data_IF_751425758297
#
_entry.id   IF_751425758297
#
_cell.length_a   1.000
_cell.length_b   1.000
_cell.length_c   1.000
_cell.angle_alpha   90.00
_cell.angle_beta   90.00
_cell.angle_gamma   90.00
#
_symmetry.space_group_name_H-M   'P 1'
#
loop_
_entity.id
_entity.type
_entity.pdbx_description
1 polymer ?
#
# COMPACT_ATOMS: atom_id res chain seq x y z
N UNK A 1 29.68 -14.37 19.06
CA UNK A 1 31.23 -14.14 19.66
C UNK A 1 31.98 -14.81 20.53
N UNK A 2 33.09 -14.79 20.76
CA UNK A 2 33.79 -15.60 21.70
C UNK A 2 33.84 -15.49 23.36
N UNK A 3 33.49 -16.01 24.31
CA UNK A 3 33.19 -15.53 25.27
C UNK A 3 34.21 -14.67 25.67
N UNK A 4 33.65 -13.71 26.63
CA UNK A 4 34.31 -12.58 27.25
C UNK A 4 34.51 -11.05 26.34
N UNK A 5 34.32 -11.58 25.23
CA UNK A 5 34.24 -10.70 24.27
C UNK A 5 33.45 -9.29 24.38
N UNK A 6 32.02 -8.56 25.17
CA UNK A 6 31.06 -7.69 25.43
C UNK A 6 31.47 -7.63 26.85
N UNK A 7 32.00 -8.08 27.96
CA UNK A 7 31.93 -8.30 29.38
C UNK A 7 32.08 -6.45 29.82
N UNK A 8 33.42 -6.17 29.26
CA UNK A 8 33.84 -5.22 29.53
C UNK A 8 32.98 -4.09 29.55
N UNK A 9 31.99 -4.07 28.17
CA UNK A 9 31.26 -2.70 28.43
C UNK A 9 29.83 -2.63 29.18
N UNK A 10 29.64 -3.89 30.33
CA UNK A 10 29.09 -3.84 31.31
C UNK A 10 29.54 -2.29 31.75
N UNK A 11 28.27 -1.62 31.92
CA UNK A 11 28.42 -0.26 32.85
C UNK A 11 28.77 1.03 32.21
N UNK A 12 29.64 0.97 30.52
CA UNK A 12 29.95 2.03 30.27
C UNK A 12 29.26 2.93 29.82
N UNK A 13 30.06 4.06 29.33
CA UNK A 13 28.71 5.51 29.24
C UNK A 13 29.10 5.67 27.54
N UNK A 14 28.12 6.51 27.10
CA UNK A 14 28.43 6.95 25.28
C UNK A 14 29.96 8.10 25.62
N UNK A 15 31.19 7.09 25.21
CA UNK A 15 32.13 8.37 24.49
C UNK A 15 33.62 7.40 25.07
N UNK A 16 33.01 6.82 25.85
CA UNK A 16 34.11 5.59 27.13
C UNK A 16 34.66 4.98 25.73
N UNK A 17 36.30 5.08 25.99
CA UNK A 17 37.27 3.52 25.30
C UNK A 17 37.27 2.61 26.36
N UNK A 18 37.11 1.43 25.88
CA UNK A 18 37.15 0.21 26.84
C UNK A 18 38.51 -0.82 25.61
N UNK A 19 39.39 -1.39 27.22
CA UNK A 19 39.93 -2.83 26.05
C UNK A 19 39.17 -3.73 26.83
N UNK A 20 39.04 -4.56 26.05
CA UNK A 20 38.29 -6.14 26.75
C UNK A 20 39.68 -7.25 26.47
N UNK A 21 40.25 -7.92 27.22
CA UNK A 21 40.83 -8.89 26.92
C UNK A 21 40.20 -10.17 26.91
N UNK A 22 40.79 -11.13 25.69
CA UNK A 22 39.71 -12.34 25.75
C UNK A 22 40.98 -12.64 25.07
N UNK A 23 40.71 -14.63 25.18
CA UNK A 23 40.97 -15.54 24.55
C UNK A 23 40.31 -16.35 23.96
N UNK A 24 40.80 -16.34 22.25
CA UNK A 24 40.04 -17.08 21.38
C UNK A 24 40.11 -18.79 21.83
N UNK A 25 38.64 -19.41 21.97
CA UNK A 25 39.02 -20.56 22.28
C UNK A 25 40.61 -21.64 21.31
N UNK A 26 40.42 -22.56 21.90
CA UNK A 26 41.26 -23.71 21.39
C UNK A 26 40.99 -24.21 19.98
N UNK A 27 39.93 -24.68 19.79
CA UNK A 27 39.39 -24.96 18.49
C UNK A 27 38.69 -23.36 17.54
N UNK A 28 39.32 -22.70 17.14
CA UNK A 28 38.28 -21.71 16.11
C UNK A 28 38.35 -21.81 14.90
N UNK A 29 37.60 -22.65 14.45
CA UNK A 29 37.45 -22.93 12.53
C UNK A 29 37.42 -21.71 11.62
N UNK A 30 37.00 -20.70 12.24
CA UNK A 30 36.80 -19.68 11.83
C UNK A 30 38.25 -18.96 10.76
N UNK A 31 39.22 -18.61 11.87
CA UNK A 31 40.30 -18.69 11.80
C UNK A 31 41.37 -19.07 12.91
N UNK A 32 41.97 -20.60 12.10
CA UNK A 32 43.06 -21.51 13.30
C UNK A 32 44.03 -20.55 13.73
N UNK A 33 44.72 -19.66 13.25
CA UNK A 33 45.49 -19.32 13.11
C UNK A 33 45.28 -18.19 14.80
N UNK A 34 44.06 -17.98 14.96
CA UNK A 34 43.92 -17.17 16.44
C UNK A 34 43.39 -18.18 17.24
N UNK A 35 43.68 -19.65 17.41
CA UNK A 35 43.38 -20.07 18.30
C UNK A 35 44.21 -20.55 19.87
N UNK A 36 43.02 -19.86 20.74
CA UNK A 36 44.36 -19.86 22.20
C UNK A 36 44.98 -18.43 22.13
N UNK A 37 44.72 -17.73 21.42
CA UNK A 37 45.66 -16.53 21.78
C UNK A 37 45.30 -15.48 22.40
N UNK A 38 45.12 -14.76 23.21
CA UNK A 38 45.27 -13.98 23.97
C UNK A 38 44.70 -12.48 23.06
N UNK A 39 44.12 -11.71 22.68
CA UNK A 39 43.96 -10.43 22.32
C UNK A 39 43.52 -9.39 23.16
N UNK A 40 43.52 -8.02 22.53
CA UNK A 40 42.69 -7.22 23.05
C UNK A 40 42.08 -6.16 22.13
N UNK A 41 40.60 -6.31 22.57
CA UNK A 41 39.74 -5.73 21.24
C UNK A 41 39.05 -4.24 22.45
N UNK A 42 39.65 -2.95 21.54
CA UNK A 42 39.67 -2.01 22.28
C UNK A 42 38.08 -1.38 21.58
N UNK A 43 37.23 -1.09 22.15
CA UNK A 43 35.51 -0.34 21.59
C UNK A 43 35.81 0.87 22.13
N UNK A 44 35.48 1.93 20.99
CA UNK A 44 34.59 3.06 21.27
C UNK A 44 32.81 3.01 21.48
N UNK A 45 32.68 3.38 22.73
CA UNK A 45 31.09 3.78 22.71
C UNK A 45 30.45 4.24 21.98
N UNK A 46 30.01 4.27 21.06
CA UNK A 46 29.41 5.37 19.86
C UNK A 46 27.78 5.99 20.66
N UNK A 47 26.84 4.84 21.33
CA UNK A 47 26.33 4.83 21.36
C UNK A 47 25.66 3.92 22.37
N UNK A 48 24.73 4.16 23.42
CA UNK A 48 23.56 2.99 24.20
C UNK A 48 21.92 2.95 23.45
N UNK A 49 21.79 2.04 23.00
CA UNK A 49 20.48 1.91 22.62
C UNK A 49 19.54 1.29 24.24
N UNK A 50 18.89 1.96 24.40
CA UNK A 50 17.63 1.72 25.03
C UNK A 50 16.10 0.91 24.54
N UNK A 51 16.18 0.14 24.87
CA UNK A 51 14.72 -0.32 24.83
C UNK A 51 13.27 0.26 25.30
N UNK A 52 12.70 1.04 24.57
CA UNK A 52 11.55 1.80 24.80
C UNK A 52 10.47 0.83 24.49
N UNK A 53 9.61 0.83 25.60
CA UNK A 53 8.12 -0.17 25.05
C UNK A 53 7.51 0.65 25.28
N UNK A 54 5.99 0.53 25.49
CA UNK A 54 4.26 1.54 25.46
C UNK A 54 4.88 1.44 26.75
N UNK A 55 5.08 1.27 27.96
CA UNK A 55 5.12 1.46 29.42
C UNK A 55 6.21 2.33 29.76
N UNK A 56 7.32 2.37 29.29
CA UNK A 56 8.61 2.51 29.26
C UNK A 56 9.04 4.27 28.76
N UNK A 57 7.90 4.53 27.54
CA UNK A 57 7.80 5.67 26.73
C UNK A 57 7.92 6.99 27.44
N UNK A 58 8.63 7.61 27.69
CA UNK A 58 8.06 8.93 27.97
C UNK A 58 8.03 10.36 27.32
N UNK A 59 7.88 11.46 27.74
CA UNK A 59 7.32 12.57 26.77
C UNK A 59 8.34 13.27 26.06
N UNK A 60 9.56 12.84 26.49
CA UNK A 60 11.24 12.86 25.28
C UNK A 60 10.93 12.24 24.31
N UNK A 61 10.90 10.71 24.65
CA UNK A 61 10.58 10.05 23.29
C UNK A 61 9.59 10.43 22.39
N UNK A 62 8.31 10.53 23.21
CA UNK A 62 7.09 10.87 22.11
C UNK A 62 8.06 12.12 21.08
N UNK A 63 8.24 13.05 21.57
CA UNK A 63 8.56 14.34 21.10
C UNK A 63 9.67 14.25 20.27
N UNK A 64 10.56 13.51 20.59
CA UNK A 64 11.52 13.12 19.34
C UNK A 64 11.23 12.37 18.44
N UNK A 65 10.70 11.61 18.46
CA UNK A 65 10.48 10.57 17.69
C UNK A 65 9.30 10.09 16.76
N UNK A 66 7.98 10.84 16.97
CA UNK A 66 6.34 10.98 16.86
C UNK A 66 6.53 12.29 17.02
N UNK A 67 7.39 13.37 17.06
CA UNK A 67 6.57 15.11 17.17
C UNK A 67 5.62 15.00 18.22
N UNK A 68 5.33 14.26 18.69
CA UNK A 68 4.33 14.65 20.35
C UNK A 68 4.51 15.44 21.20
N UNK A 69 3.67 16.21 21.93
CA UNK A 69 4.03 17.14 22.78
C UNK A 69 4.17 15.90 24.49
N UNK A 70 3.08 14.73 24.13
CA UNK A 70 3.45 13.99 25.38
C UNK A 70 3.39 12.76 24.41
N UNK A 71 3.41 11.60 25.34
CA UNK A 71 2.99 9.89 25.76
C UNK A 71 1.10 9.77 25.09
N UNK A 72 0.50 10.92 26.02
CA UNK A 72 -1.38 10.76 25.40
C UNK A 72 -0.86 11.54 24.19
N UNK A 73 -0.51 11.93 23.53
CA UNK A 73 -0.13 13.05 22.12
C UNK A 73 0.09 11.72 21.27
N UNK A 74 0.69 10.74 21.25
CA UNK A 74 1.19 9.66 20.41
C UNK A 74 -0.18 8.72 20.31
N UNK A 75 -0.67 8.64 21.73
CA UNK A 75 -1.97 7.89 21.44
C UNK A 75 -2.93 8.52 20.81
N UNK A 76 -2.96 9.95 21.33
CA UNK A 76 -3.96 10.19 20.29
C UNK A 76 -4.02 10.64 18.74
N UNK A 77 -2.59 10.27 18.39
CA UNK A 77 -2.17 10.32 16.93
C UNK A 77 -2.63 9.18 16.54
N UNK A 78 -2.27 8.37 17.02
CA UNK A 78 -2.85 6.64 16.60
C UNK A 78 -3.98 6.44 16.43
N UNK A 79 -5.00 6.72 17.40
CA UNK A 79 -6.30 6.56 17.41
C UNK A 79 -7.03 7.35 16.14
N UNK A 80 -6.82 8.77 15.94
CA UNK A 80 -6.79 9.80 15.12
C UNK A 80 -6.93 9.14 13.65
N UNK A 81 -5.31 8.15 13.50
CA UNK A 81 -5.21 7.64 12.39
C UNK A 81 -5.66 6.05 11.76
N UNK A 82 -6.31 5.69 13.33
CA UNK A 82 -6.72 4.20 13.09
C UNK A 82 -8.25 4.66 12.64
N UNK A 83 -8.83 5.87 13.36
CA UNK A 83 -10.12 6.56 13.15
C UNK A 83 -10.48 6.45 11.80
N UNK A 84 -9.51 7.39 11.13
CA UNK A 84 -9.79 8.30 9.96
C UNK A 84 -9.46 7.17 8.65
N UNK A 85 -8.67 5.84 8.91
CA UNK A 85 -8.40 4.68 8.46
C UNK A 85 -9.51 4.06 8.27
N UNK A 86 -10.38 3.53 9.46
CA UNK A 86 -11.05 2.66 9.48
C UNK A 86 -12.17 3.79 8.61
N UNK A 87 -12.54 4.85 8.33
CA UNK A 87 -13.56 5.14 7.68
C UNK A 87 -13.44 5.35 6.56
N UNK A 88 -11.96 5.37 5.70
CA UNK A 88 -11.79 5.48 4.75
C UNK A 88 -12.21 3.92 3.87
N UNK A 89 -11.74 2.82 4.62
CA UNK A 89 -11.75 1.33 4.68
C UNK A 89 -13.14 1.06 4.64
N UNK A 90 -13.95 1.87 5.33
CA UNK A 90 -15.85 1.61 5.52
C UNK A 90 -16.14 2.02 4.00
N UNK A 91 -15.68 3.28 4.22
CA UNK A 91 -16.39 4.13 2.84
C UNK A 91 -15.79 2.71 1.17
N UNK A 92 -14.97 2.67 1.26
CA UNK A 92 -14.64 2.03 0.05
C UNK A 92 -15.39 0.53 0.39
N UNK A 93 -15.56 -0.24 1.00
CA UNK A 93 -16.23 -1.57 1.04
C UNK A 93 -17.75 -0.90 0.89
N UNK A 94 -18.43 0.18 1.26
CA UNK A 94 -19.54 0.31 0.34
C UNK A 94 -19.58 0.60 -0.87
N UNK A 95 -18.15 1.96 -1.55
CA UNK A 95 -18.18 1.85 -2.28
C UNK A 95 -18.37 0.49 -3.76
N UNK A 96 -17.40 -0.41 -3.08
CA UNK A 96 -17.66 -1.77 -3.91
C UNK A 96 -18.85 -2.37 -3.49
N UNK A 97 -19.44 -2.29 -2.75
CA UNK A 97 -20.57 -3.27 -2.85
C UNK A 97 -21.95 -2.29 -3.26
N UNK A 98 -21.56 -0.99 -3.80
CA UNK A 98 -23.35 -0.70 -4.16
C UNK A 98 -22.16 -0.63 -5.75
N UNK A 99 -21.45 -0.73 -6.33
CA UNK A 99 -20.99 -1.25 -8.36
C UNK A 99 -21.18 -2.21 -7.94
N UNK A 100 -20.79 -3.57 -7.28
CA UNK A 100 -21.15 -4.91 -7.26
C UNK A 100 -22.44 -5.29 -7.70
N UNK A 101 -23.59 -4.23 -7.04
CA UNK A 101 -24.78 -4.36 -7.07
C UNK A 101 -25.23 -3.73 -8.33
N UNK A 102 -24.49 -2.31 -8.87
CA UNK A 102 -25.28 -1.84 -10.02
C UNK A 102 -25.12 -2.71 -11.05
N UNK A 103 -23.75 -3.43 -11.05
CA UNK A 103 -23.21 -4.21 -11.91
C UNK A 103 -23.93 -5.36 -12.26
N UNK A 104 -24.37 -6.03 -11.05
CA UNK A 104 -25.34 -6.94 -10.97
C UNK A 104 -26.93 -7.27 -11.14
N UNK A 105 -27.32 -5.64 -10.99
CA UNK A 105 -28.74 -5.58 -11.27
C UNK A 105 -29.80 -4.63 -12.18
N UNK A 106 -28.01 -3.91 -12.65
CA UNK A 106 -28.96 -2.84 -13.94
C UNK A 106 -28.28 -3.63 -15.32
N UNK A 107 -29.41 -3.36 -16.45
CA UNK A 107 -28.81 -3.65 -17.85
C UNK A 107 -28.56 -2.70 -18.32
N UNK A 108 -27.88 -3.14 -19.54
CA UNK A 108 -27.12 -1.39 -20.08
C UNK A 108 -27.30 -2.15 -21.78
N UNK A 109 -27.20 -1.33 -22.83
CA UNK A 109 -27.26 -1.45 -24.36
C UNK A 109 -25.95 -1.01 -24.81
N UNK A 110 -24.76 -2.18 -24.48
CA UNK A 110 -23.51 -1.74 -25.00
C UNK A 110 -23.11 -1.12 -26.27
N UNK A 111 -22.57 -0.14 -26.47
CA UNK A 111 -22.10 0.41 -27.77
C UNK A 111 -21.00 -0.43 -28.04
N UNK A 112 -21.29 -1.60 -29.47
CA UNK A 112 -20.33 -2.37 -30.37
C UNK A 112 -18.65 -1.68 -30.33
N UNK A 113 -19.19 -0.53 -30.81
CA UNK A 113 -17.87 -0.09 -31.74
C UNK A 113 -17.54 0.82 -30.30
N UNK A 114 -17.69 1.12 -29.34
CA UNK A 114 -17.21 1.92 -28.40
C UNK A 114 -16.30 0.87 -27.50
N UNK A 115 -16.63 -0.43 -27.48
CA UNK A 115 -16.42 -1.20 -26.88
C UNK A 115 -14.67 -1.57 -27.50
N UNK A 116 -15.16 -2.10 -28.92
CA UNK A 116 -13.63 -2.23 -29.73
C UNK A 116 -12.57 -1.41 -29.79
N UNK A 117 -12.85 0.18 -29.97
CA UNK A 117 -12.33 1.25 -29.65
C UNK A 117 -11.37 1.20 -28.64
N UNK A 118 -12.08 0.67 -27.26
CA UNK A 118 -11.11 0.96 -26.32
C UNK A 118 -10.40 -0.41 -26.08
N UNK A 119 -10.76 -1.51 -26.54
CA UNK A 119 -9.68 -2.82 -26.30
C UNK A 119 -8.54 -2.24 -27.97
N UNK A 120 -8.56 -1.72 -28.73
CA UNK A 120 -7.96 -1.56 -29.31
C UNK A 120 -6.93 -0.17 -29.15
N UNK A 121 -7.43 0.74 -28.26
CA UNK A 121 -6.34 1.43 -27.13
C UNK A 121 -5.37 0.53 -26.39
N UNK A 122 -6.02 -0.66 -25.87
CA UNK A 122 -5.63 -1.06 -24.91
C UNK A 122 -4.64 -1.71 -25.47
N UNK A 123 -5.11 -2.38 -26.57
CA UNK A 123 -3.67 -2.95 -26.89
C UNK A 123 -2.47 -2.26 -27.84
N UNK A 124 -2.84 -1.80 -28.41
CA UNK A 124 -1.90 -0.76 -28.80
C UNK A 124 -1.00 0.11 -27.69
N UNK A 125 -1.63 0.53 -26.93
CA UNK A 125 -0.52 0.97 -25.11
C UNK A 125 -0.02 0.11 -24.71
N UNK A 126 -0.28 -1.62 -25.15
CA UNK A 126 0.54 -2.45 -24.61
C UNK A 126 1.95 -2.94 -25.14
N UNK A 127 1.36 -2.67 -26.77
CA UNK A 127 2.31 -3.46 -27.89
C UNK A 127 3.40 -1.83 -27.67
N UNK A 128 3.21 -0.39 -27.01
CA UNK A 128 4.29 0.75 -26.96
C UNK A 128 4.79 0.14 -25.69
N UNK A 129 4.23 0.14 -24.47
CA UNK A 129 5.08 0.25 -23.29
C UNK A 129 5.30 -0.79 -23.10
N UNK A 130 5.47 -2.09 -23.61
CA UNK A 130 6.00 -3.46 -22.78
C UNK A 130 6.63 -4.54 -24.61
N UNK A 131 6.10 -4.16 -25.52
CA UNK A 131 6.97 -4.31 -26.79
C UNK A 131 7.52 -3.66 -27.78
N UNK A 132 7.84 -2.40 -27.03
CA UNK A 132 8.88 -1.06 -27.63
C UNK A 132 8.19 -0.71 -29.11
N UNK A 133 6.80 -0.61 -29.46
CA UNK A 133 6.25 -0.56 -30.41
C UNK A 133 6.53 -2.09 -31.76
N UNK A 134 6.75 -2.73 -31.26
CA UNK A 134 6.73 -4.61 -32.04
C UNK A 134 5.90 -5.13 -31.98
N UNK A 135 5.02 -5.74 -32.26
CA UNK A 135 3.66 -6.22 -31.91
C UNK A 135 3.97 -7.60 -32.09
N UNK A 136 5.15 -8.23 -33.11
CA UNK A 136 5.81 -9.55 -32.78
C UNK A 136 6.40 -9.68 -31.93
N UNK A 137 6.56 -9.31 -31.02
CA UNK A 137 7.18 -9.33 -29.74
C UNK A 137 6.36 -9.92 -28.41
N UNK A 138 4.98 -9.21 -28.83
CA UNK A 138 3.86 -9.71 -27.57
C UNK A 138 3.57 -10.73 -27.27
N UNK A 139 3.84 -12.27 -27.91
CA UNK A 139 3.82 -13.60 -27.60
C UNK A 139 5.26 -13.93 -26.67
N UNK A 140 5.60 -13.08 -26.95
CA UNK A 140 6.94 -13.61 -26.16
C UNK A 140 6.87 -12.61 -24.47
N UNK A 141 6.34 -11.38 -24.70
CA UNK A 141 6.43 -10.67 -23.57
C UNK A 141 5.09 -11.55 -22.52
N UNK A 142 3.93 -11.72 -23.53
CA UNK A 142 2.99 -11.83 -22.35
C UNK A 142 3.22 -13.57 -22.18
N UNK A 143 4.02 -14.85 -22.72
CA UNK A 143 4.67 -15.80 -21.84
C UNK A 143 5.20 -15.52 -20.52
N UNK A 144 5.99 -13.98 -20.50
CA UNK A 144 6.57 -14.50 -19.52
C UNK A 144 6.32 -13.58 -18.04
N UNK A 145 4.62 -13.44 -18.29
CA UNK A 145 3.84 -13.45 -17.53
C UNK A 145 2.76 -14.47 -17.31
N UNK A 146 3.00 -15.49 -17.92
CA UNK A 146 1.97 -16.55 -18.19
C UNK A 146 0.53 -16.44 -18.85
N UNK A 147 1.11 -15.61 -19.93
CA UNK A 147 -0.50 -15.23 -20.69
C UNK A 147 -0.43 -15.60 -22.21
N UNK A 148 -1.42 -16.07 -22.52
CA UNK A 148 -1.51 -16.08 -24.15
C UNK A 148 -2.22 -14.66 -24.83
N UNK A 149 -2.06 -14.77 -26.03
CA UNK A 149 -3.05 -13.38 -26.43
C UNK A 149 -4.53 -13.62 -26.71
N UNK A 150 -5.20 -15.10 -26.55
CA UNK A 150 -6.23 -15.39 -26.70
C UNK A 150 -7.03 -15.39 -24.49
N UNK A 151 -5.65 -15.20 -24.08
CA UNK A 151 -6.31 -15.36 -22.17
C UNK A 151 -6.09 -13.71 -22.16
N UNK A 152 -5.46 -13.04 -22.48
CA UNK A 152 -5.00 -11.74 -22.20
C UNK A 152 -6.19 -10.88 -22.69
N UNK A 153 -6.52 -11.32 -24.20
CA UNK A 153 -7.81 -10.38 -24.75
C UNK A 153 -8.94 -10.61 -24.25
N UNK A 154 -8.97 -11.61 -23.64
CA UNK A 154 -10.41 -12.05 -22.96
C UNK A 154 -10.75 -11.08 -21.71
N UNK A 155 -9.66 -11.37 -21.11
CA UNK A 155 -9.22 -10.61 -19.66
C UNK A 155 -9.02 -8.78 -19.90
N UNK A 156 -9.17 -8.04 -20.84
CA UNK A 156 -9.35 -6.92 -21.35
C UNK A 156 -10.86 -6.47 -21.95
N UNK A 157 -11.30 -7.75 -22.68
CA UNK A 157 -12.51 -7.61 -23.32
C UNK A 157 -13.43 -7.33 -21.98
N UNK A 158 -13.27 -8.77 -20.71
CA UNK A 158 -15.01 -8.64 -19.83
C UNK A 158 -14.16 -7.25 -18.45
N UNK A 159 -13.03 -6.82 -18.73
CA UNK A 159 -12.79 -5.67 -18.05
C UNK A 159 -12.96 -4.57 -18.85
N UNK A 160 -13.18 -4.08 -19.78
CA UNK A 160 -13.94 -3.17 -20.37
C UNK A 160 -15.46 -3.47 -20.33
N UNK A 161 -16.18 -4.20 -20.80
CA UNK A 161 -17.27 -4.09 -20.63
C UNK A 161 -17.97 -4.28 -19.24
N UNK A 162 -17.44 -4.85 -18.51
CA UNK A 162 -18.19 -4.02 -16.81
C UNK A 162 -17.50 -2.28 -16.53
N UNK A 163 -16.45 -2.07 -16.97
CA UNK A 163 -15.76 -0.64 -16.99
C UNK A 163 -16.91 0.14 -17.86
N UNK A 164 -17.04 0.29 -18.61
CA UNK A 164 -18.15 0.43 -19.63
C UNK A 164 -19.67 0.46 -19.13
N UNK A 165 -20.13 -0.86 -18.71
CA UNK A 165 -21.09 -0.82 -18.33
C UNK A 165 -21.48 0.35 -16.70
N UNK A 166 -20.26 -0.01 -15.91
CA UNK A 166 -20.65 1.45 -15.02
C UNK A 166 -20.46 2.47 -15.47
N UNK A 167 -19.58 3.30 -16.23
CA UNK A 167 -19.52 4.65 -16.63
C UNK A 167 -21.09 4.63 -17.20
N UNK A 168 -21.73 3.78 -17.66
CA UNK A 168 -23.16 3.93 -18.63
C UNK A 168 -24.27 4.23 -17.55
N UNK A 169 -24.03 3.01 -16.39
CA UNK A 169 -25.29 3.26 -14.97
C UNK A 169 -24.78 4.47 -14.07
N UNK A 170 -23.82 4.90 -14.36
CA UNK A 170 -23.16 6.06 -13.35
C UNK A 170 -23.71 7.38 -14.51
N UNK A 171 -23.73 7.33 -15.51
CA UNK A 171 -24.09 8.75 -16.29
C UNK A 171 -25.52 8.47 -16.23
N UNK A 172 -26.06 7.48 -16.15
CA UNK A 172 -27.67 7.52 -16.73
C UNK A 172 -28.06 7.97 -14.80
N UNK A 173 -27.40 7.57 -13.55
CA UNK A 173 -28.22 7.86 -12.58
C UNK A 173 -28.04 9.19 -12.15
N UNK A 174 -26.59 9.85 -12.41
CA UNK A 174 -26.29 11.34 -12.45
C UNK A 174 -27.26 12.09 -13.36
N UNK A 175 -27.36 11.81 -14.73
CA UNK A 175 -28.79 12.32 -14.95
C UNK A 175 -30.15 12.43 -14.46
N UNK A 176 -30.51 11.37 -13.92
CA UNK A 176 -31.66 11.38 -12.92
C UNK A 176 -31.67 11.49 -11.74
N UNK A 177 -30.51 11.96 -11.25
CA UNK A 177 -30.29 12.64 -9.52
C UNK A 177 -30.13 13.87 -9.92
N UNK A 178 -29.98 14.17 -10.80
CA UNK A 178 -29.17 15.63 -11.29
C UNK A 178 -27.81 15.79 -10.82
N UNK A 179 -26.98 15.44 -10.86
CA UNK A 179 -25.96 15.13 -10.09
C UNK A 179 -24.84 15.89 -11.35
N UNK A 180 -24.08 16.92 -10.75
CA UNK A 180 -23.22 17.91 -12.11
C UNK A 180 -21.75 17.75 -11.19
N UNK A 181 -20.74 17.83 -12.46
CA UNK A 181 -19.18 18.19 -12.01
C UNK A 181 -19.21 19.71 -11.86
N UNK A 182 -19.04 19.91 -10.69
CA UNK A 182 -18.51 21.20 -10.68
C UNK A 182 -16.93 21.28 -11.30
N UNK A 183 -16.74 22.03 -12.06
CA UNK A 183 -15.56 22.44 -12.41
C UNK A 183 -13.87 22.86 -11.79
N UNK A 184 -14.32 23.43 -10.98
CA UNK A 184 -13.48 23.61 -10.12
C UNK A 184 -12.97 22.91 -9.16
N UNK A 185 -14.22 22.09 -8.32
CA UNK A 185 -13.65 20.96 -7.43
C UNK A 185 -12.85 19.44 -8.42
N UNK A 186 -13.42 19.79 -9.68
CA UNK A 186 -13.25 18.83 -10.60
C UNK A 186 -11.43 19.01 -10.87
N UNK A 187 -11.10 20.23 -10.66
CA UNK A 187 -9.34 20.54 -11.28
C UNK A 187 -8.93 20.58 -9.71
N UNK A 188 -9.24 20.43 -8.95
CA UNK A 188 -8.46 20.11 -7.76
C UNK A 188 -8.56 18.70 -7.03
N UNK A 189 -9.82 18.17 -7.82
CA UNK A 189 -9.67 16.52 -7.44
C UNK A 189 -8.44 16.04 -7.91
N UNK A 190 -8.27 16.23 -9.83
CA UNK A 190 -6.86 16.39 -10.62
C UNK A 190 -5.78 16.69 -9.97
N UNK A 191 -5.85 17.81 -9.23
CA UNK A 191 -4.54 18.61 -8.85
C UNK A 191 -3.89 17.50 -8.02
N UNK A 192 -4.54 16.61 -6.90
CA UNK A 192 -4.82 15.73 -5.54
C UNK A 192 -4.22 14.54 -6.36
N UNK A 193 -4.76 14.26 -7.63
CA UNK A 193 -4.37 12.60 -7.96
C UNK A 193 -2.62 13.30 -8.80
N UNK A 194 -2.72 14.41 -8.83
CA UNK A 194 -1.25 14.25 -9.40
C UNK A 194 -0.34 14.59 -8.39
N UNK A 195 -0.88 15.19 -7.83
CA UNK A 195 0.29 15.44 -6.40
C UNK A 195 0.27 14.36 -5.54
N UNK A 196 -0.34 13.31 -5.63
CA UNK A 196 0.00 12.17 -4.41
C UNK A 196 0.21 11.01 -4.93
N UNK A 197 -0.39 10.38 -6.21
CA UNK A 197 0.36 9.93 -7.39
C UNK A 197 1.46 9.61 -8.66
N UNK A 198 2.19 11.04 -7.92
CA UNK A 198 3.23 10.84 -8.24
C UNK A 198 3.80 11.43 -10.41
N UNK A 199 2.33 11.98 -10.40
CA UNK A 199 2.60 12.41 -12.02
C UNK A 199 3.03 13.49 -12.13
N UNK A 200 3.77 14.07 -13.26
CA UNK A 200 4.46 15.27 -13.76
C UNK A 200 3.52 16.57 -13.32
N UNK A 201 2.19 16.41 -14.18
CA UNK A 201 1.22 17.09 -14.68
C UNK A 201 0.16 16.65 -14.86
N UNK A 202 -1.20 17.19 -15.34
CA UNK A 202 -2.38 16.87 -15.40
C UNK A 202 -2.78 15.94 -16.90
N UNK A 203 -1.39 16.59 -17.89
CA UNK A 203 -1.40 15.99 -19.46
C UNK A 203 -1.10 14.64 -19.30
N UNK A 204 -0.06 14.19 -18.14
CA UNK A 204 0.36 12.85 -17.90
C UNK A 204 -0.41 12.11 -17.18
N UNK A 205 -1.16 12.42 -16.12
CA UNK A 205 -2.15 11.72 -15.63
C UNK A 205 -3.26 11.29 -16.81
N UNK A 206 -3.75 12.45 -17.47
CA UNK A 206 -4.46 12.01 -18.55
C UNK A 206 -4.19 11.41 -19.71
N UNK A 207 -3.00 11.03 -20.20
CA UNK A 207 -2.33 10.86 -21.33
C UNK A 207 -1.80 9.17 -20.53
N UNK A 208 -2.20 8.73 -19.07
CA UNK A 208 -2.14 7.55 -18.70
C UNK A 208 -3.18 6.59 -18.25
N UNK A 209 -4.47 7.56 -17.79
CA UNK A 209 -5.73 6.93 -17.88
C UNK A 209 -6.20 6.55 -19.57
N UNK A 210 -6.16 7.20 -20.68
CA UNK A 210 -6.31 7.36 -21.89
C UNK A 210 -5.68 6.75 -22.86
N UNK A 211 -4.39 5.70 -22.48
CA UNK A 211 -3.96 4.41 -23.15
C UNK A 211 -2.97 5.38 -24.10
N UNK A 212 -2.57 6.61 -24.01
CA UNK A 212 -1.61 7.80 -24.76
C UNK A 212 -2.51 8.41 -25.27
N UNK A 213 -3.87 8.67 -25.32
CA UNK A 213 -4.95 9.48 -25.70
C UNK A 213 -5.42 10.84 -24.40
N UNK A 214 -4.66 11.76 -24.25
CA UNK A 214 -5.43 12.85 -23.24
C UNK A 214 -6.74 13.30 -23.06
N UNK A 215 -7.25 13.34 -24.39
CA UNK A 215 -9.22 14.09 -24.55
C UNK A 215 -9.38 12.35 -23.62
N UNK A 216 -9.13 11.26 -24.27
CA UNK A 216 -10.07 10.23 -23.87
C UNK A 216 -9.43 10.15 -22.05
N UNK A 217 -8.51 10.14 -21.79
CA UNK A 217 -7.90 10.07 -20.65
C UNK A 217 -8.74 11.20 -19.27
N UNK A 218 -8.93 12.11 -19.70
CA UNK A 218 -9.76 13.86 -19.17
C UNK A 218 -10.82 12.64 -19.33
N UNK A 219 -11.51 12.32 -20.16
CA UNK A 219 -12.80 12.39 -19.73
C UNK A 219 -13.15 10.63 -18.92
N UNK A 220 -12.36 10.13 -18.95
CA UNK A 220 -12.05 8.65 -18.31
C UNK A 220 -12.10 9.31 -16.43
N UNK A 221 -10.84 10.50 -16.61
CA UNK A 221 -10.95 10.74 -15.11
C UNK A 221 -12.28 11.53 -14.33
N UNK A 222 -12.98 12.00 -16.07
CA UNK A 222 -14.11 12.94 -15.22
C UNK A 222 -15.44 12.05 -14.90
N UNK A 223 -15.29 10.42 -15.24
CA UNK A 223 -16.03 9.17 -15.26
C UNK A 223 -16.03 9.01 -14.06
N UNK A 224 -14.38 9.00 -13.21
CA UNK A 224 -14.33 8.37 -12.07
C UNK A 224 -14.30 9.40 -10.80
N UNK A 225 -14.89 10.69 -11.24
CA UNK A 225 -14.89 11.80 -10.65
C UNK A 225 -16.59 11.70 -10.18
N UNK A 226 -17.00 11.47 -11.18
CA UNK A 226 -18.78 11.25 -11.39
C UNK A 226 -19.34 10.04 -10.46
N UNK A 227 -18.81 9.04 -10.58
CA UNK A 227 -18.88 8.16 -10.21
C UNK A 227 -18.47 8.06 -8.14
N UNK A 228 -17.77 8.64 -8.32
CA UNK A 228 -17.68 8.98 -6.78
C UNK A 228 -18.81 10.09 -6.15
N UNK A 229 -19.20 11.15 -7.05
CA UNK A 229 -20.44 11.72 -6.73
C UNK A 229 -21.84 10.92 -6.67
N UNK A 230 -21.71 10.12 -7.57
CA UNK A 230 -23.10 9.12 -7.49
C UNK A 230 -23.12 7.99 -6.61
N UNK A 231 -21.63 7.40 -6.09
CA UNK A 231 -21.79 6.59 -5.35
C UNK A 231 -21.95 6.84 -3.89
N UNK A 232 -21.20 8.57 -3.41
CA UNK A 232 -22.01 9.27 -1.93
C UNK A 232 -23.38 9.17 -2.27
N UNK A 233 -23.88 9.82 -3.26
CA UNK A 233 -25.45 9.94 -3.07
C UNK A 233 -26.21 8.72 -2.83
N UNK A 234 -25.73 7.82 -3.38
CA UNK A 234 -26.44 6.13 -3.18
C UNK A 234 -26.02 5.89 -1.78
N UNK A 235 -24.89 5.83 -1.16
CA UNK A 235 -24.47 5.64 0.05
C UNK A 235 -25.75 6.19 1.10
N UNK A 236 -25.68 7.55 0.89
CA UNK A 236 -26.52 8.06 1.66
C UNK A 236 -28.19 7.80 2.19
N UNK A 237 -28.55 6.67 1.25
CA UNK A 237 -29.69 5.88 1.12
C UNK A 237 -29.80 4.81 1.18
N UNK A 238 -28.65 4.32 0.81
CA UNK A 238 -28.52 2.84 1.26
C UNK A 238 -28.57 1.76 2.60
N UNK A 239 -29.35 0.96 2.60
CA UNK A 239 -29.59 0.37 3.89
C UNK A 239 -27.91 -0.38 3.64
N UNK A 240 -27.19 -0.20 4.62
CA UNK A 240 -26.03 -0.91 4.66
C UNK A 240 -25.87 -1.76 5.86
N UNK A 241 -25.95 -3.13 5.62
CA UNK A 241 -25.15 -3.76 6.98
C UNK A 241 -24.50 -4.52 7.12
N UNK A 242 -23.27 -4.35 8.08
CA UNK A 242 -22.04 -5.03 8.59
C UNK A 242 -22.05 -6.14 8.78
N UNK A 243 -21.33 -6.87 7.76
CA UNK A 243 -21.54 -8.49 8.17
C UNK A 243 -20.22 -8.46 9.90
N UNK A 244 -20.67 -9.04 10.95
CA UNK A 244 -20.47 -8.80 12.08
C UNK A 244 -18.62 -9.92 11.87
N UNK A 245 -17.54 -8.89 12.52
CA UNK A 245 -16.56 -9.58 12.25
C UNK A 245 -16.13 -10.78 13.00
N UNK A 246 -16.29 -11.85 12.94
CA UNK A 246 -15.47 -12.78 13.97
C UNK A 246 -14.45 -12.69 14.61
N UNK A 247 -14.17 -12.50 15.90
CA UNK A 247 -12.93 -12.22 15.70
C UNK A 247 -12.63 -13.59 16.72
N UNK A 248 -11.37 -13.42 15.66
CA UNK A 248 -10.22 -14.41 15.60
C UNK A 248 -9.59 -13.98 16.72
N UNK A 249 -10.33 -14.95 18.17
CA UNK A 249 -8.98 -14.84 18.93
C UNK A 249 -7.97 -15.94 19.16
N UNK A 250 -6.80 -15.45 18.36
CA UNK A 250 -5.47 -16.03 18.30
C UNK A 250 -5.01 -15.83 19.64
N UNK A 251 -5.46 -16.23 20.82
CA UNK A 251 -5.15 -16.79 22.54
C UNK A 251 -3.13 -16.46 21.64
N UNK A 252 -2.60 -15.43 22.28
CA UNK A 252 -1.30 -15.44 22.66
C UNK A 252 -0.96 -16.60 23.79
N UNK A 253 -0.73 -17.48 23.72
CA UNK A 253 -0.19 -18.18 24.66
C UNK A 253 1.15 -17.74 24.55
N UNK A 254 1.44 -17.41 25.87
CA UNK A 254 2.80 -16.21 26.50
C UNK A 254 3.11 -18.31 27.17
N UNK A 255 4.31 -18.14 26.47
CA UNK A 255 5.21 -19.89 26.97
C UNK A 255 5.80 -18.97 28.19
N UNK A 256 5.29 -19.64 29.52
CA UNK A 256 5.97 -19.33 30.13
C UNK A 256 7.36 -20.23 30.36
N UNK A 257 8.26 -19.97 30.30
CA UNK A 257 9.45 -21.07 30.29
C UNK A 257 9.75 -21.59 32.01
N UNK A 258 8.95 -22.79 32.39
CA UNK A 258 9.17 -22.90 33.11
C UNK A 258 10.49 -23.52 34.01
N UNK A 259 11.12 -22.58 34.88
CA UNK A 259 12.19 -22.90 35.36
C UNK A 259 12.42 -24.16 36.37
N UNK A 260 12.64 -25.49 35.74
CA UNK A 260 13.53 -26.35 36.95
C UNK A 260 14.44 -26.42 37.26
N UNK A 261 14.79 -26.19 38.51
CA UNK A 261 15.62 -26.80 39.63
C UNK A 261 15.28 -28.28 39.67
N UNK A 262 16.20 -29.01 39.50
CA UNK A 262 16.66 -30.31 40.40
C UNK A 262 18.04 -30.69 40.68
N UNK A 263 18.77 -30.93 41.63
CA UNK A 263 19.87 -32.11 41.87
C UNK A 263 21.43 -31.29 41.19
#
# INVERSE_FOLDING_TARGET
>A
YIDGFTDGLIGASVGDVIDSNVTFPDEYPNNPDLAGKEVVFTFTVNSIQKEVTMDTMDDEFASEQFGADSVDGVYKQVRQYLESSAESTHKNDVYSALEDYLLENCTVDMPADYRSDVIEAIRANFIDRYCSGDESQMETVLSSYGYTEESIEQEWSDSVESSIKLELIVKAIAEKENIQIDDTEFEDYVSTIVSSGGFGDADTLYSNYGYGDSVYGKNQIRVIYLAGLVLDKLAETAEVTENAVEETTESVESTESADSTEE
#
